data_IF_413863439036
#
_entry.id   IF_413863439036
#
_cell.length_a   1.000
_cell.length_b   1.000
_cell.length_c   1.000
_cell.angle_alpha   90.00
_cell.angle_beta   90.00
_cell.angle_gamma   90.00
#
_symmetry.space_group_name_H-M   'P 1'
#
loop_
_entity.id
_entity.type
_entity.pdbx_description
1 polymer ?
#
# COMPACT_ATOMS: atom_id res chain seq x y z
N UNK A 1 10.54 -12.38 -23.28
CA UNK A 1 10.92 -13.52 -22.54
C UNK A 1 10.72 -12.84 -20.86
N UNK A 2 9.85 -13.79 -20.42
CA UNK A 2 9.29 -13.44 -18.88
C UNK A 2 10.49 -14.25 -17.93
N UNK A 3 11.51 -13.42 -17.64
CA UNK A 3 12.57 -14.32 -16.62
C UNK A 3 11.49 -14.53 -15.43
N UNK A 4 11.75 -16.66 -15.76
CA UNK A 4 11.18 -16.84 -14.68
C UNK A 4 11.47 -15.92 -13.04
N UNK A 5 10.40 -15.80 -12.17
CA UNK A 5 10.84 -15.03 -10.79
C UNK A 5 11.64 -16.19 -9.73
N UNK A 6 12.75 -15.78 -9.64
CA UNK A 6 13.55 -16.57 -8.69
C UNK A 6 12.22 -17.30 -7.24
N UNK A 7 13.06 -18.06 -6.42
CA UNK A 7 12.15 -18.69 -5.36
C UNK A 7 11.90 -17.58 -4.24
N UNK A 8 12.73 -16.41 -4.18
CA UNK A 8 13.20 -15.35 -3.22
C UNK A 8 12.17 -14.62 -3.48
N UNK A 9 12.11 -13.52 -5.05
CA UNK A 9 11.32 -12.73 -5.58
C UNK A 9 9.46 -13.79 -5.14
N UNK A 10 9.88 -14.59 -5.70
CA UNK A 10 7.86 -15.02 -5.48
C UNK A 10 7.31 -15.39 -4.19
N UNK A 11 8.53 -15.22 -3.18
CA UNK A 11 8.35 -15.48 -1.75
C UNK A 11 7.67 -13.59 -1.20
N UNK A 12 8.68 -13.22 -1.75
CA UNK A 12 8.23 -11.55 -1.54
C UNK A 12 7.36 -10.83 -2.21
N UNK A 13 6.63 -11.48 -3.42
CA UNK A 13 5.51 -10.79 -3.93
C UNK A 13 4.69 -12.09 -3.35
N UNK A 14 4.62 -12.99 -3.03
CA UNK A 14 3.14 -13.76 -1.69
C UNK A 14 3.30 -13.03 -0.66
N UNK A 15 4.24 -12.03 -0.05
CA UNK A 15 4.08 -11.19 1.37
C UNK A 15 3.18 -10.27 0.84
N UNK A 16 3.76 -9.48 -0.21
CA UNK A 16 3.29 -7.97 -0.79
C UNK A 16 1.70 -8.44 -1.00
N UNK A 17 1.41 -9.27 -1.73
CA UNK A 17 0.06 -10.22 -2.00
C UNK A 17 -0.79 -10.36 -0.80
N UNK A 18 -0.48 -10.83 0.02
CA UNK A 18 -0.59 -11.08 1.46
C UNK A 18 -1.04 -9.83 2.18
N UNK A 19 -0.46 -8.93 2.02
CA UNK A 19 -0.37 -7.51 2.71
C UNK A 19 -1.88 -6.77 2.13
N UNK A 20 -1.45 -6.65 0.92
CA UNK A 20 -2.94 -6.41 -0.10
C UNK A 20 -4.19 -6.64 0.70
N UNK A 21 -4.26 -7.88 0.77
CA UNK A 21 -5.14 -8.71 2.04
C UNK A 21 -5.91 -8.35 2.66
N UNK A 22 -5.05 -8.09 3.35
CA UNK A 22 -5.08 -7.37 4.93
C UNK A 22 -5.53 -5.76 4.90
N UNK A 23 -5.18 -5.36 3.43
CA UNK A 23 -6.10 -4.14 4.13
C UNK A 23 -7.35 -3.80 3.59
N UNK A 24 -8.06 -2.56 4.33
CA UNK A 24 -9.64 -2.50 4.31
C UNK A 24 -9.76 -1.97 2.46
N UNK A 25 -11.02 -2.45 2.14
CA UNK A 25 -11.09 -2.02 0.89
C UNK A 25 -10.81 -0.59 0.71
N UNK A 26 -10.92 0.57 1.11
CA UNK A 26 -10.53 1.88 1.01
C UNK A 26 -9.52 1.99 0.94
N UNK A 27 -8.20 1.37 2.02
CA UNK A 27 -6.93 1.73 1.95
C UNK A 27 -6.28 0.62 0.50
N UNK A 28 -7.25 -0.82 0.26
CA UNK A 28 -6.40 -1.38 -0.84
C UNK A 28 -6.80 -0.23 -2.12
N UNK A 29 -8.33 0.26 -2.22
CA UNK A 29 -8.11 1.00 -3.59
C UNK A 29 -7.38 2.05 -3.60
N UNK A 30 -6.98 3.09 -2.53
CA UNK A 30 -6.16 3.98 -2.38
C UNK A 30 -4.39 3.47 -2.84
N UNK A 31 -4.17 2.44 -2.28
CA UNK A 31 -2.93 2.35 -2.75
C UNK A 31 -2.40 1.26 -3.71
N UNK A 32 -3.67 0.80 -4.67
CA UNK A 32 -3.08 0.33 -5.87
C UNK A 32 -3.35 1.77 -6.58
N UNK A 33 -4.29 2.29 -6.52
CA UNK A 33 -4.38 3.21 -7.52
C UNK A 33 -3.04 4.85 -7.60
N UNK A 34 -2.25 3.86 -6.16
CA UNK A 34 -0.74 5.33 -6.11
C UNK A 34 -0.21 4.30 -6.98
N UNK A 35 0.21 3.16 -6.23
CA UNK A 35 0.98 1.90 -6.74
C UNK A 35 1.23 1.17 -8.05
N UNK A 36 -0.06 1.22 -8.49
CA UNK A 36 -0.46 0.30 -9.87
C UNK A 36 -0.89 1.60 -10.95
N UNK A 37 -1.98 2.10 -10.67
CA UNK A 37 -2.27 2.90 -11.70
C UNK A 37 -1.76 4.05 -11.41
N UNK A 38 -0.77 4.75 -10.48
CA UNK A 38 0.36 5.75 -10.84
C UNK A 38 -0.77 6.88 -10.14
N UNK A 39 -1.79 7.40 -9.82
CA UNK A 39 -2.98 7.82 -9.95
C UNK A 39 -2.07 9.29 -8.44
N UNK A 40 -2.64 10.36 -8.65
CA UNK A 40 -2.47 11.65 -7.72
C UNK A 40 -3.22 11.36 -6.94
N UNK A 41 -2.82 11.98 -5.50
CA UNK A 41 -3.90 12.12 -4.32
C UNK A 41 -5.16 12.87 -4.14
N UNK A 42 -5.10 14.04 -5.70
CA UNK A 42 -6.21 14.61 -5.68
C UNK A 42 -7.05 13.91 -6.77
N UNK A 43 -6.76 13.24 -7.69
CA UNK A 43 -7.47 12.15 -8.60
C UNK A 43 -7.78 10.75 -7.29
N UNK A 44 -7.47 10.75 -6.50
CA UNK A 44 -8.15 9.67 -5.35
C UNK A 44 -9.15 10.63 -4.70
N UNK A 45 -8.72 11.39 -4.26
CA UNK A 45 -9.54 12.85 -3.74
C UNK A 45 -11.16 12.32 -4.47
N UNK A 46 -10.83 13.33 -5.04
CA UNK A 46 -12.15 13.16 -6.23
C UNK A 46 -12.96 12.49 -6.58
N UNK A 47 -12.03 11.01 -6.69
CA UNK A 47 -12.90 9.81 -7.31
C UNK A 47 -13.66 9.41 -6.18
N UNK A 48 -13.22 9.24 -4.69
CA UNK A 48 -13.55 8.76 -3.61
C UNK A 48 -14.98 9.55 -2.98
N UNK A 49 -14.73 11.09 -3.27
CA UNK A 49 -15.52 12.05 -2.44
C UNK A 49 -15.26 11.94 -1.16
N UNK A 50 -14.02 12.43 -0.85
CA UNK A 50 -12.66 12.73 0.52
C UNK A 50 -11.99 13.69 0.21
N UNK A 51 -11.24 13.95 1.31
CA UNK A 51 -10.10 14.80 1.32
C UNK A 51 -9.04 14.25 0.92
N UNK A 52 -8.10 15.10 0.73
CA UNK A 52 -6.22 14.63 0.25
C UNK A 52 -5.71 14.19 1.24
N UNK A 53 -6.36 14.73 2.51
CA UNK A 53 -6.02 13.99 4.14
C UNK A 53 -6.31 12.77 4.44
N UNK A 54 -8.18 12.40 3.83
CA UNK A 54 -8.48 11.14 4.17
C UNK A 54 -7.18 10.65 2.83
N UNK A 55 -7.30 10.72 2.36
CA UNK A 55 -6.32 9.80 1.13
C UNK A 55 -4.97 9.37 1.84
N UNK A 56 -4.50 10.42 2.74
CA UNK A 56 -2.91 10.25 3.02
C UNK A 56 -3.01 9.09 4.17
N UNK A 57 -4.24 9.46 5.57
CA UNK A 57 -4.40 8.73 6.54
C UNK A 57 -4.94 7.25 5.99
N UNK A 58 -5.38 6.60 4.72
CA UNK A 58 -6.00 5.42 4.16
C UNK A 58 -4.25 5.22 4.11
N UNK A 59 -3.56 5.73 2.98
CA UNK A 59 -2.18 5.36 2.41
C UNK A 59 -1.56 4.87 3.56
N UNK A 60 -1.66 5.89 4.20
CA UNK A 60 -0.48 5.63 5.72
C UNK A 60 -0.86 4.08 6.30
N UNK A 61 -1.95 4.23 6.46
CA UNK A 61 -2.52 2.90 6.76
C UNK A 61 -2.09 1.37 6.06
N UNK A 62 -2.25 1.56 4.75
CA UNK A 62 -1.73 0.50 4.02
C UNK A 62 -0.53 0.23 3.95
N UNK A 63 0.45 1.57 4.04
CA UNK A 63 1.77 1.39 4.51
C UNK A 63 2.02 1.01 5.59
N UNK A 64 1.72 0.69 6.65
CA UNK A 64 1.73 -0.14 7.72
C UNK A 64 1.54 -1.89 7.74
N UNK A 65 0.38 -1.73 7.46
CA UNK A 65 0.15 -3.29 6.96
C UNK A 65 1.41 -3.74 5.71
N UNK A 66 1.36 -2.69 4.89
CA UNK A 66 2.70 -3.56 3.86
C UNK A 66 4.33 -3.88 4.51
N UNK A 67 4.55 -2.99 5.72
CA UNK A 67 5.79 -2.43 6.68
C UNK A 67 5.85 -4.32 7.32
N UNK A 68 4.63 -4.38 8.25
CA UNK A 68 4.43 -5.63 8.87
C UNK A 68 4.50 -7.05 8.27
N UNK A 69 4.03 -7.09 7.14
CA UNK A 69 3.97 -8.23 6.25
C UNK A 69 5.47 -8.49 5.78
N UNK A 70 6.34 -7.30 5.34
CA UNK A 70 7.82 -7.25 4.66
C UNK A 70 8.66 -7.33 5.77
N UNK A 71 8.55 -6.34 7.51
CA UNK A 71 9.93 -6.89 8.00
C UNK A 71 8.91 -7.48 9.32
N UNK A 72 10.02 -8.37 9.98
CA UNK A 72 9.64 -8.17 11.24
C UNK A 72 10.03 -7.32 12.41
N UNK A 73 11.03 -6.59 12.21
CA UNK A 73 11.25 -5.49 13.04
C UNK A 73 10.34 -4.46 12.28
N UNK A 74 9.49 -3.32 13.44
CA UNK A 74 8.54 -2.40 13.05
C UNK A 74 9.51 -0.70 13.27
N UNK A 75 9.61 -0.51 12.17
CA UNK A 75 10.61 1.17 11.90
C UNK A 75 9.42 1.92 11.74
N UNK A 76 9.33 2.70 12.76
CA UNK A 76 8.56 3.96 13.22
C UNK A 76 8.39 5.05 12.12
N UNK A 77 8.54 4.87 10.88
CA UNK A 77 8.72 5.93 9.93
C UNK A 77 7.29 6.84 10.08
N UNK A 78 6.18 5.83 10.31
CA UNK A 78 4.58 6.48 10.08
C UNK A 78 4.36 7.69 11.34
N UNK A 79 5.01 7.87 12.75
CA UNK A 79 5.02 8.70 13.43
C UNK A 79 5.36 10.06 13.23
N UNK A 80 5.18 10.51 12.05
CA UNK A 80 5.93 11.63 11.43
C UNK A 80 4.39 12.33 10.39
N UNK A 81 3.56 11.67 10.53
CA UNK A 81 2.92 12.02 9.60
C UNK A 81 1.64 12.74 10.55
N UNK A 82 1.64 13.78 11.55
CA UNK A 82 0.60 14.28 12.60
C UNK A 82 0.21 15.57 12.24
#
# INVERSE_FOLDING_TARGET
MSARLSRAQRRQLRRAERAVDHMSPMQREIFLGIRVDERSYAELAAMHGITVSDVEHHFAGALRILDRHMHERHYKWWQFWR
#
